data_IF_637937163366
#
_entry.id   IF_637937163366
#
_cell.length_a   1.000
_cell.length_b   1.000
_cell.length_c   1.000
_cell.angle_alpha   90.00
_cell.angle_beta   90.00
_cell.angle_gamma   90.00
#
_symmetry.space_group_name_H-M   'P 1'
#
loop_
_entity.id
_entity.type
_entity.pdbx_description
1 polymer ?
#
# COMPACT_ATOMS: atom_id res chain seq x y z
N UNK A 1 3.83 -14.99 -21.68
CA UNK A 1 3.29 -14.31 -20.46
C UNK A 1 4.73 -13.74 -19.41
N UNK A 2 4.80 -12.58 -19.00
CA UNK A 2 5.62 -12.36 -18.06
C UNK A 2 5.29 -12.60 -16.61
N UNK A 3 6.83 -13.49 -15.93
CA UNK A 3 6.17 -13.43 -14.48
C UNK A 3 7.07 -12.42 -13.59
N UNK A 4 6.74 -12.74 -12.31
CA UNK A 4 6.72 -11.36 -11.44
C UNK A 4 7.17 -11.87 -10.33
N UNK A 5 8.30 -11.59 -9.31
CA UNK A 5 8.66 -12.13 -8.21
C UNK A 5 8.10 -10.52 -7.61
N UNK A 6 7.40 -10.51 -6.16
CA UNK A 6 7.26 -9.81 -5.90
C UNK A 6 7.42 -9.64 -4.21
N UNK A 7 7.34 -8.73 -3.39
CA UNK A 7 7.15 -8.42 -1.81
C UNK A 7 5.69 -8.20 -1.87
N UNK A 8 5.06 -9.18 -0.63
CA UNK A 8 3.71 -8.50 -0.07
C UNK A 8 3.84 -7.25 0.46
N UNK A 9 3.19 -6.21 0.10
CA UNK A 9 2.89 -5.17 1.77
C UNK A 9 2.93 -5.36 3.10
N UNK A 10 2.16 -6.73 2.86
CA UNK A 10 1.31 -6.37 3.94
C UNK A 10 2.62 -7.28 4.99
N UNK A 11 3.20 -8.72 4.85
CA UNK A 11 3.94 -9.23 4.95
C UNK A 11 5.23 -9.73 4.67
N UNK A 12 5.38 -8.96 3.74
CA UNK A 12 7.12 -8.89 3.44
C UNK A 12 7.17 -10.35 2.56
N UNK A 13 6.99 -11.21 2.69
CA UNK A 13 6.86 -12.27 1.66
C UNK A 13 7.01 -12.29 0.50
N UNK A 14 8.72 -12.83 -0.35
CA UNK A 14 8.11 -12.79 -1.97
C UNK A 14 7.29 -13.62 -2.24
N UNK A 15 6.15 -13.67 -2.89
CA UNK A 15 5.72 -14.11 -3.86
C UNK A 15 5.95 -14.69 -5.08
N UNK A 16 6.75 -15.64 -5.80
CA UNK A 16 7.31 -15.84 -7.06
C UNK A 16 6.39 -16.21 -8.39
N UNK A 17 7.10 -15.96 -9.63
CA UNK A 17 5.74 -16.65 -10.95
C UNK A 17 4.89 -16.23 -11.04
N UNK A 18 4.21 -14.94 -10.80
CA UNK A 18 2.99 -14.45 -10.37
C UNK A 18 2.80 -13.74 -12.18
N UNK A 19 1.26 -13.95 -12.38
CA UNK A 19 1.03 -13.33 -13.83
C UNK A 19 0.68 -12.40 -13.17
N UNK A 20 1.02 -11.18 -13.65
CA UNK A 20 0.53 -9.78 -12.74
C UNK A 20 -0.35 -9.02 -13.80
N UNK A 21 0.31 -9.02 -15.06
CA UNK A 21 -0.43 -8.32 -16.23
C UNK A 21 -1.79 -8.48 -16.68
N UNK A 22 -2.42 -9.87 -16.35
CA UNK A 22 -3.88 -9.86 -16.26
C UNK A 22 -4.63 -9.58 -15.18
N UNK A 23 -3.81 -9.72 -13.85
CA UNK A 23 -4.95 -9.00 -12.56
C UNK A 23 -4.56 -7.91 -12.16
N UNK A 24 -4.26 -6.86 -13.57
CA UNK A 24 -3.60 -5.53 -13.29
C UNK A 24 -2.99 -5.30 -11.87
N UNK A 25 -2.12 -6.15 -11.30
CA UNK A 25 -1.12 -6.46 -9.97
C UNK A 25 -1.39 -6.65 -8.68
N UNK A 26 -2.63 -7.43 -9.32
CA UNK A 26 -3.51 -8.02 -7.84
C UNK A 26 -2.79 -9.84 -7.59
N UNK A 27 -2.75 -9.88 -6.07
CA UNK A 27 -2.12 -11.40 -6.23
C UNK A 27 -2.83 -11.73 -4.45
N UNK A 28 -2.89 -13.07 -4.43
CA UNK A 28 -2.76 -13.67 -3.50
C UNK A 28 -1.31 -14.26 -2.38
N UNK A 29 -1.35 -13.53 -1.24
CA UNK A 29 0.37 -13.70 -0.44
C UNK A 29 -0.08 -15.38 -0.09
N UNK A 30 0.86 -15.84 -0.93
CA UNK A 30 1.22 -17.62 -0.01
C UNK A 30 1.42 -17.86 1.34
N UNK A 31 2.09 -16.93 1.97
CA UNK A 31 2.18 -16.76 3.31
C UNK A 31 0.83 -16.29 4.28
N UNK A 32 0.02 -14.98 4.15
CA UNK A 32 -0.34 -14.39 4.89
C UNK A 32 -1.94 -15.00 4.09
N UNK A 33 -2.14 -15.26 3.03
CA UNK A 33 -3.72 -15.81 2.40
C UNK A 33 -4.23 -13.91 1.88
N UNK A 34 -3.60 -12.81 2.38
CA UNK A 34 -4.31 -12.11 2.11
C UNK A 34 -4.22 -11.57 0.18
N UNK A 35 -5.53 -11.20 -0.17
CA UNK A 35 -5.52 -10.34 -1.52
C UNK A 35 -4.73 -9.39 -1.72
N UNK A 36 -4.03 -8.54 -2.46
CA UNK A 36 -2.89 -7.30 -2.08
C UNK A 36 -2.35 -7.33 -4.01
N UNK A 37 -2.44 -5.91 -3.65
CA UNK A 37 -2.02 -5.28 -5.13
C UNK A 37 -0.60 -4.74 -4.75
N UNK A 38 0.81 -5.77 -5.79
CA UNK A 38 1.74 -5.06 -6.31
C UNK A 38 1.81 -3.68 -6.03
N UNK A 39 3.01 -2.77 -5.84
CA UNK A 39 3.13 -1.54 -5.58
C UNK A 39 3.86 -0.47 -7.23
N UNK A 40 4.20 -1.87 -8.19
CA UNK A 40 4.87 -1.85 -9.12
C UNK A 40 3.38 -1.43 -10.40
N UNK A 41 1.99 -1.75 -9.99
CA UNK A 41 0.92 -1.66 -10.95
C UNK A 41 0.05 -0.65 -10.05
N UNK A 42 0.38 0.08 -9.48
CA UNK A 42 -0.11 1.08 -8.35
C UNK A 42 -0.07 2.22 -9.06
N UNK A 43 -1.04 3.21 -9.67
CA UNK A 43 -1.46 4.67 -9.61
C UNK A 43 -0.81 5.31 -7.86
N UNK A 44 0.21 5.80 -7.70
CA UNK A 44 0.45 5.94 -6.51
C UNK A 44 0.32 7.93 -6.48
N UNK A 45 -0.73 8.28 -6.01
CA UNK A 45 -0.95 9.76 -6.07
C UNK A 45 -0.17 10.19 -3.83
N UNK A 46 0.15 11.38 -4.15
CA UNK A 46 0.79 12.03 -3.30
C UNK A 46 -0.97 12.33 -2.09
N UNK A 47 -0.77 11.78 -1.26
CA UNK A 47 -2.06 12.09 -0.02
C UNK A 47 -1.22 13.13 0.80
N UNK A 48 -1.81 14.54 0.93
CA UNK A 48 -1.64 15.58 1.75
C UNK A 48 -1.46 14.76 3.56
N UNK A 49 -0.75 15.21 3.98
CA UNK A 49 -0.68 14.72 5.60
C UNK A 49 -0.86 16.10 6.29
N UNK A 50 -1.69 16.53 6.96
CA UNK A 50 -2.02 17.20 7.82
C UNK A 50 -2.13 17.10 9.15
N UNK A 51 -1.29 18.03 9.49
CA UNK A 51 -0.51 18.33 10.98
C UNK A 51 -1.73 18.75 11.82
N UNK A 52 -2.58 18.28 13.13
CA UNK A 52 -3.32 18.81 13.83
C UNK A 52 -2.35 19.97 14.61
N UNK A 53 -1.50 19.76 14.87
CA UNK A 53 -0.58 21.27 15.73
C UNK A 53 -0.72 22.09 14.71
N UNK A 54 -0.76 22.41 13.12
CA UNK A 54 -0.44 23.27 12.37
C UNK A 54 -1.91 23.83 12.04
N UNK A 55 -3.08 23.13 12.55
CA UNK A 55 -4.55 23.61 11.82
C UNK A 55 -5.25 24.01 13.47
N UNK A 56 -5.46 22.96 14.08
CA UNK A 56 -5.90 23.21 15.52
C UNK A 56 -4.97 24.53 16.00
N UNK A 57 -6.62 25.55 16.75
CA UNK A 57 -6.13 26.96 17.23
C UNK A 57 -6.19 26.02 18.39
N UNK A 58 -5.31 26.90 19.61
CA UNK A 58 -5.09 26.53 20.70
C UNK A 58 -6.20 27.37 21.13
N UNK A 59 -6.62 26.78 21.90
CA UNK A 59 -8.32 27.09 23.12
C UNK A 59 -7.64 28.07 24.10
N UNK A 60 -8.27 28.90 23.82
CA UNK A 60 -7.79 30.51 24.93
C UNK A 60 -8.49 29.46 26.29
N UNK A 61 -7.34 29.31 27.19
CA UNK A 61 -7.27 29.54 28.75
C UNK A 61 -7.88 30.59 29.07
N UNK A 62 -9.59 30.45 28.96
CA UNK A 62 -10.31 31.59 30.81
C UNK A 62 -9.44 31.24 31.75
N UNK A 63 -8.46 32.70 31.86
CA UNK A 63 -7.81 32.92 33.14
C UNK A 63 -8.24 33.91 33.94
#
# INVERSE_FOLDING_TARGET
MKQYDVKCPICGQVNHNLYLEETDGWMECEKCGFMTKSKQFGNTIRIPVFRMEEHCRPAKAHV
#
